data_IF_309135027430
#
_entry.id   IF_309135027430
#
_cell.length_a   1.000
_cell.length_b   1.000
_cell.length_c   1.000
_cell.angle_alpha   90.00
_cell.angle_beta   90.00
_cell.angle_gamma   90.00
#
_symmetry.space_group_name_H-M   'P 1'
#
loop_
_entity.id
_entity.type
_entity.pdbx_description
1 polymer ?
#
# COMPACT_ATOMS: atom_id res chain seq x y z
N UNK A 1 -40.15 -27.81 -9.83
CA UNK A 1 -39.52 -29.01 -9.05
C UNK A 1 -38.08 -29.19 -9.52
N UNK A 2 -37.16 -28.72 -9.02
CA UNK A 2 -35.58 -28.99 -8.90
C UNK A 2 -34.95 -27.44 -9.04
N UNK A 3 -35.14 -26.85 -6.91
CA UNK A 3 -34.28 -25.85 -6.33
C UNK A 3 -32.67 -26.62 -6.16
N UNK A 4 -31.89 -26.15 -6.47
CA UNK A 4 -30.11 -26.18 -5.52
C UNK A 4 -30.22 -24.87 -5.18
N UNK A 5 -30.27 -23.89 -4.27
CA UNK A 5 -30.19 -23.16 -3.82
C UNK A 5 -28.89 -23.86 -3.18
N UNK A 6 -27.46 -24.05 -3.47
CA UNK A 6 -26.30 -24.05 -2.82
C UNK A 6 -25.71 -22.81 -2.14
N UNK A 7 -26.27 -22.76 -1.06
CA UNK A 7 -25.50 -21.65 0.33
C UNK A 7 -24.01 -22.42 0.24
N UNK A 8 -22.85 -21.89 0.19
CA UNK A 8 -21.71 -21.96 -0.01
C UNK A 8 -21.26 -21.30 1.30
N UNK A 9 -21.69 -21.96 2.88
CA UNK A 9 -20.78 -21.97 4.00
C UNK A 9 -19.30 -21.95 3.39
N UNK A 10 -18.50 -20.91 3.53
CA UNK A 10 -17.22 -20.43 3.53
C UNK A 10 -16.73 -21.05 5.01
N UNK A 11 -16.40 -22.22 5.41
CA UNK A 11 -15.14 -22.15 6.46
C UNK A 11 -14.14 -21.45 6.61
N UNK A 12 -13.83 -20.67 7.10
CA UNK A 12 -12.43 -20.05 7.61
C UNK A 12 -11.34 -21.36 8.14
N UNK A 13 -11.27 -22.58 7.31
CA UNK A 13 -10.67 -23.07 7.66
C UNK A 13 -8.93 -22.65 7.08
N UNK A 14 -7.77 -22.13 8.15
CA UNK A 14 -6.98 -21.67 7.59
C UNK A 14 -5.98 -22.82 7.66
N UNK A 15 -5.33 -22.97 6.27
CA UNK A 15 -4.01 -24.03 5.54
C UNK A 15 -3.42 -24.20 6.82
N UNK A 16 -3.25 -25.31 7.06
CA UNK A 16 -2.20 -26.16 8.27
C UNK A 16 -0.95 -26.00 7.99
N UNK A 17 -0.61 -26.01 6.52
CA UNK A 17 0.80 -25.71 6.19
C UNK A 17 0.85 -24.29 5.72
N UNK A 18 0.36 -23.31 5.87
CA UNK A 18 0.31 -22.13 6.15
C UNK A 18 0.19 -21.69 7.76
N UNK A 19 -0.13 -22.24 8.77
CA UNK A 19 -0.54 -22.58 10.15
C UNK A 19 1.41 -22.84 10.79
N UNK A 20 1.44 -24.21 9.81
CA UNK A 20 2.95 -24.44 10.17
C UNK A 20 4.39 -23.53 9.88
N UNK A 21 4.13 -22.45 8.59
CA UNK A 21 5.33 -21.46 8.22
C UNK A 21 4.93 -20.76 8.78
N UNK A 22 4.41 -20.02 9.36
CA UNK A 22 3.80 -18.62 10.22
C UNK A 22 3.84 -18.95 11.67
N UNK A 23 4.24 -20.11 12.10
CA UNK A 23 4.61 -20.58 13.49
C UNK A 23 6.10 -21.21 13.17
N UNK A 24 6.49 -21.45 12.38
CA UNK A 24 8.29 -21.32 12.37
C UNK A 24 8.81 -20.36 12.31
N UNK A 25 7.84 -19.03 11.49
CA UNK A 25 8.71 -17.33 11.58
C UNK A 25 8.62 -16.77 12.51
N UNK A 26 7.54 -16.95 13.45
CA UNK A 26 7.52 -16.44 14.61
C UNK A 26 8.68 -17.09 15.98
N UNK A 27 8.97 -18.43 15.74
CA UNK A 27 9.89 -19.30 16.63
C UNK A 27 11.00 -18.73 16.05
N UNK A 28 11.68 -18.13 14.99
CA UNK A 28 13.06 -17.70 14.61
C UNK A 28 13.33 -15.94 15.51
N UNK A 29 12.48 -15.50 15.48
CA UNK A 29 12.49 -14.03 16.05
C UNK A 29 13.04 -14.41 17.47
N UNK A 30 13.01 -16.01 18.30
CA UNK A 30 13.12 -15.90 19.65
C UNK A 30 14.44 -17.34 19.18
N UNK A 31 14.94 -17.70 18.42
CA UNK A 31 16.13 -18.53 17.81
C UNK A 31 17.52 -17.37 17.10
N UNK A 32 18.20 -17.01 18.26
CA UNK A 32 19.64 -16.21 18.04
C UNK A 32 20.25 -16.75 16.40
N UNK A 33 20.31 -16.05 15.73
CA UNK A 33 20.70 -16.41 14.45
C UNK A 33 21.94 -15.19 14.52
N UNK A 34 22.88 -16.34 15.00
CA UNK A 34 24.96 -15.60 14.70
C UNK A 34 25.07 -14.97 13.70
N UNK A 35 24.08 -14.03 12.95
CA UNK A 35 24.41 -13.26 11.80
C UNK A 35 23.62 -12.09 10.88
N UNK A 36 22.47 -11.79 11.93
CA UNK A 36 21.83 -10.55 11.54
C UNK A 36 22.91 -9.70 11.59
N UNK A 37 23.34 -8.57 10.02
CA UNK A 37 23.72 -7.55 10.18
C UNK A 37 23.00 -6.21 10.95
N UNK A 38 24.04 -5.84 12.16
CA UNK A 38 23.92 -5.06 12.85
C UNK A 38 22.92 -3.40 12.53
N UNK A 39 21.94 -3.01 12.71
CA UNK A 39 21.35 -2.09 11.89
C UNK A 39 22.40 -1.35 12.62
N UNK A 40 22.83 -0.47 11.14
CA UNK A 40 23.85 1.02 11.89
C UNK A 40 22.91 2.31 12.05
N UNK A 41 21.79 2.29 11.65
CA UNK A 41 21.35 3.63 11.73
C UNK A 41 20.69 3.91 10.29
N UNK A 42 20.17 5.07 10.20
CA UNK A 42 19.26 5.81 9.24
C UNK A 42 20.24 7.30 8.51
N UNK A 43 20.38 7.55 7.24
CA UNK A 43 20.91 9.05 6.90
C UNK A 43 20.04 10.26 8.08
N UNK A 44 20.75 11.12 8.15
CA UNK A 44 19.81 12.67 8.30
C UNK A 44 18.94 12.92 7.91
N UNK A 45 18.90 12.78 6.10
CA UNK A 45 17.49 13.49 6.02
C UNK A 45 16.35 12.31 5.54
N UNK A 46 16.63 11.24 5.75
CA UNK A 46 15.57 9.67 6.50
C UNK A 46 14.79 9.95 7.49
N UNK A 47 15.76 10.20 8.66
CA UNK A 47 14.71 10.69 9.88
C UNK A 47 14.05 12.38 9.60
N UNK A 48 14.55 13.39 8.76
CA UNK A 48 13.70 14.35 8.88
C UNK A 48 12.93 14.35 7.96
N UNK A 49 13.26 13.63 6.61
CA UNK A 49 11.31 12.87 5.67
C UNK A 49 10.97 12.35 6.79
N UNK A 50 11.10 10.92 7.35
CA UNK A 50 10.14 10.47 8.55
C UNK A 50 9.55 10.72 8.98
N UNK A 51 10.45 11.70 9.96
CA UNK A 51 9.68 12.95 11.49
C UNK A 51 8.15 13.70 10.32
N UNK A 52 8.65 13.97 9.07
CA UNK A 52 7.65 14.70 8.67
C UNK A 52 6.90 14.03 8.16
N UNK A 53 6.65 13.20 7.68
CA UNK A 53 5.90 11.61 7.47
C UNK A 53 4.55 11.49 8.65
N UNK A 54 5.50 10.78 9.78
CA UNK A 54 5.06 10.88 10.78
C UNK A 54 3.98 11.94 11.43
N UNK A 55 4.46 13.36 11.57
CA UNK A 55 4.02 14.24 11.88
C UNK A 55 2.45 14.35 11.15
N UNK A 56 2.28 14.56 9.73
CA UNK A 56 0.95 14.46 8.92
C UNK A 56 0.44 13.19 9.31
N UNK A 57 0.49 12.25 9.87
CA UNK A 57 -0.01 10.61 10.05
C UNK A 57 -0.37 10.29 11.34
N UNK A 58 0.45 10.75 12.53
CA UNK A 58 0.21 10.86 13.91
C UNK A 58 -1.13 10.52 13.90
N UNK A 59 -1.44 9.77 15.42
CA UNK A 59 -2.77 9.88 16.48
C UNK A 59 -3.01 10.94 17.31
N UNK A 60 -3.56 11.66 17.00
CA UNK A 60 -4.13 13.17 17.31
C UNK A 60 -4.66 12.28 18.69
N UNK A 61 -4.11 13.01 20.22
CA UNK A 61 -4.95 12.47 21.29
C UNK A 61 -5.43 13.80 21.62
N UNK A 62 -6.77 13.41 22.31
CA UNK A 62 -7.60 14.18 23.02
C UNK A 62 -7.07 15.28 24.19
N UNK A 63 -7.72 16.42 24.31
CA UNK A 63 -6.88 17.42 25.10
C UNK A 63 -6.59 17.15 26.54
N UNK A 64 -7.24 15.81 26.89
CA UNK A 64 -7.15 15.26 28.21
C UNK A 64 -5.89 14.57 28.56
N UNK A 65 -5.72 13.77 27.26
CA UNK A 65 -4.84 12.52 27.21
C UNK A 65 -3.16 12.98 26.42
N UNK A 66 -3.68 14.67 26.13
CA UNK A 66 -1.54 14.80 25.45
C UNK A 66 -1.14 15.32 26.73
N UNK A 67 0.61 14.23 26.61
CA UNK A 67 1.40 14.16 27.48
C UNK A 67 2.60 14.64 26.71
N UNK A 68 2.37 14.76 25.62
CA UNK A 68 3.67 15.27 24.44
C UNK A 68 3.23 16.39 23.27
N UNK A 69 3.35 17.40 23.32
CA UNK A 69 3.33 18.51 22.54
C UNK A 69 3.85 18.07 21.08
N UNK A 70 3.05 17.69 20.32
CA UNK A 70 3.93 18.18 18.54
C UNK A 70 3.73 19.39 18.26
N UNK A 71 4.67 20.14 17.27
CA UNK A 71 4.82 21.32 16.74
C UNK A 71 4.03 20.78 15.32
N UNK A 72 3.39 22.19 14.41
CA UNK A 72 2.41 22.29 13.91
C UNK A 72 3.27 22.54 12.61
N UNK A 73 4.85 23.10 13.05
CA UNK A 73 5.73 23.23 11.28
C UNK A 73 6.63 21.75 11.15
N UNK A 74 7.02 21.74 10.26
CA UNK A 74 7.54 20.52 9.66
C UNK A 74 9.13 21.05 9.62
N UNK A 75 10.09 19.69 9.57
CA UNK A 75 11.41 20.39 9.50
C UNK A 75 11.87 20.29 8.21
N UNK A 76 13.06 21.22 8.31
CA UNK A 76 13.45 21.97 6.96
C UNK A 76 14.15 20.41 6.11
N UNK A 77 13.48 19.76 5.17
CA UNK A 77 14.01 18.77 4.07
C UNK A 77 14.93 19.90 2.88
N UNK A 78 16.05 19.37 2.87
CA UNK A 78 17.08 19.46 1.45
C UNK A 78 16.67 18.42 0.79
N UNK A 79 15.90 19.16 -0.70
CA UNK A 79 15.40 18.53 -1.54
C UNK A 79 14.37 17.12 -1.79
N UNK A 80 13.60 17.49 -2.03
CA UNK A 80 12.61 15.97 -2.32
C UNK A 80 14.08 15.12 -3.32
N UNK A 81 14.48 14.34 -3.07
CA UNK A 81 15.42 13.29 -3.65
C UNK A 81 13.86 12.11 -4.53
N UNK A 82 14.64 12.34 -5.61
CA UNK A 82 13.73 11.03 -6.64
C UNK A 82 14.13 9.86 -6.10
N UNK A 83 15.22 9.74 -5.45
CA UNK A 83 15.65 8.11 -5.09
C UNK A 83 14.46 7.33 -4.70
N UNK A 84 14.16 6.24 -5.23
CA UNK A 84 12.94 5.23 -4.37
C UNK A 84 13.44 4.97 -3.04
N UNK A 85 14.66 4.97 -2.87
CA UNK A 85 15.15 4.04 -1.95
C UNK A 85 15.00 4.63 -0.79
N UNK A 86 15.46 6.49 -0.91
CA UNK A 86 15.37 7.25 -0.03
C UNK A 86 13.73 7.52 0.44
N UNK A 87 12.86 7.34 -0.51
CA UNK A 87 11.76 8.00 0.07
C UNK A 87 10.98 6.23 0.61
N UNK A 88 11.32 5.04 0.51
CA UNK A 88 11.03 3.72 0.71
C UNK A 88 11.19 3.99 2.14
N UNK A 89 12.84 4.20 2.23
CA UNK A 89 13.21 4.08 3.95
C UNK A 89 12.66 5.09 4.95
N UNK A 90 12.57 6.14 4.76
CA UNK A 90 11.36 7.10 5.12
C UNK A 90 10.16 6.87 5.33
N UNK A 91 9.43 6.03 4.48
CA UNK A 91 7.51 5.75 4.98
C UNK A 91 8.24 4.55 5.98
N UNK A 92 8.99 3.42 5.49
CA UNK A 92 9.45 2.75 6.31
C UNK A 92 9.41 2.56 8.07
N UNK A 93 10.43 3.93 8.09
CA UNK A 93 10.69 4.16 9.59
C UNK A 93 9.68 5.15 10.13
N UNK A 94 8.92 5.97 9.63
CA UNK A 94 7.61 6.49 9.68
C UNK A 94 6.53 5.68 10.43
N UNK A 95 6.30 4.59 9.62
CA UNK A 95 5.17 3.79 9.71
C UNK A 95 5.16 3.10 10.92
N UNK A 96 6.48 2.17 10.75
CA UNK A 96 7.14 2.24 12.20
C UNK A 96 6.83 2.19 13.36
N UNK A 97 7.63 3.90 13.01
CA UNK A 97 6.96 4.81 14.05
C UNK A 97 6.23 4.60 14.64
N UNK A 98 4.96 5.13 13.76
CA UNK A 98 3.69 5.45 14.05
C UNK A 98 2.76 3.86 14.97
N UNK A 99 3.28 2.71 14.22
CA UNK A 99 2.77 1.33 15.10
C UNK A 99 3.37 1.81 16.81
N UNK A 100 4.28 1.87 17.24
CA UNK A 100 4.63 2.12 18.78
C UNK A 100 4.60 3.27 19.19
N UNK A 101 3.88 4.43 18.32
CA UNK A 101 3.50 5.93 18.79
C UNK A 101 3.35 6.34 20.57
N UNK A 102 2.34 5.26 21.19
CA UNK A 102 2.03 5.26 22.60
C UNK A 102 2.81 4.72 23.41
N UNK A 103 3.83 3.37 22.88
CA UNK A 103 4.82 2.51 23.53
C UNK A 103 6.06 3.96 23.59
N UNK A 104 6.21 4.20 22.23
CA UNK A 104 7.29 5.38 22.49
C UNK A 104 7.14 6.68 23.35
N UNK A 105 5.72 7.07 23.42
CA UNK A 105 5.46 8.51 24.05
C UNK A 105 5.52 7.78 25.74
N UNK A 106 5.51 6.66 25.81
CA UNK A 106 5.33 6.48 27.55
C UNK A 106 6.95 6.14 27.74
N UNK A 107 7.67 5.75 27.12
CA UNK A 107 8.73 5.74 27.05
C UNK A 107 9.64 6.74 27.36
N UNK A 108 9.34 7.90 26.71
CA UNK A 108 9.63 9.24 26.50
C UNK A 108 9.48 9.98 28.17
N UNK A 109 8.46 9.59 28.50
CA UNK A 109 7.51 10.33 30.22
C UNK A 109 7.58 9.68 31.15
N UNK A 110 8.25 8.49 30.88
CA UNK A 110 9.19 7.15 32.04
C UNK A 110 10.49 7.55 32.27
N UNK A 111 11.25 8.21 30.94
CA UNK A 111 12.53 8.18 30.90
C UNK A 111 12.76 9.50 31.61
N UNK A 112 12.01 10.31 32.11
CA UNK A 112 11.33 12.18 32.11
C UNK A 112 12.47 12.55 31.30
N UNK A 113 12.33 12.89 29.92
CA UNK A 113 12.81 13.95 29.21
C UNK A 113 12.30 14.77 28.66
N UNK A 114 10.64 14.93 28.37
CA UNK A 114 9.60 15.94 28.33
C UNK A 114 9.91 16.58 29.46
N UNK A 115 9.73 15.77 31.18
CA UNK A 115 9.52 16.88 32.17
C UNK A 115 11.05 17.55 32.71
N UNK A 116 12.48 16.75 32.27
CA UNK A 116 13.36 17.07 32.59
C UNK A 116 14.07 18.54 31.26
N UNK A 117 13.63 18.48 30.41
CA UNK A 117 14.44 19.37 29.21
C UNK A 117 13.04 19.95 28.12
N UNK A 118 13.16 21.25 28.41
CA UNK A 118 12.90 22.29 27.52
C UNK A 118 12.95 21.67 26.00
N UNK A 119 12.37 21.04 25.38
CA UNK A 119 12.15 20.66 23.98
C UNK A 119 11.26 21.15 22.90
N UNK A 120 11.95 21.90 21.76
CA UNK A 120 10.88 22.47 21.11
C UNK A 120 9.74 21.49 20.15
N UNK A 121 8.75 21.67 20.53
CA UNK A 121 7.52 20.99 20.02
C UNK A 121 7.65 20.60 18.53
N UNK A 122 8.45 21.42 17.93
CA UNK A 122 8.98 20.42 16.38
C UNK A 122 9.40 19.83 16.30
N UNK A 123 10.40 19.17 17.41
CA UNK A 123 11.25 18.18 17.45
C UNK A 123 10.62 16.89 18.06
N UNK A 124 9.62 16.91 18.23
CA UNK A 124 8.58 15.77 19.09
C UNK A 124 8.53 14.79 17.90
N UNK A 125 8.75 15.44 16.62
CA UNK A 125 8.07 14.20 15.89
C UNK A 125 9.24 13.50 15.50
N UNK A 126 10.29 14.11 15.37
CA UNK A 126 11.68 13.70 15.10
C UNK A 126 12.16 12.61 16.31
N UNK A 127 11.83 13.08 17.55
CA UNK A 127 12.44 12.32 18.79
C UNK A 127 11.73 11.02 18.59
N UNK A 128 10.66 10.85 18.39
CA UNK A 128 9.61 9.72 18.56
C UNK A 128 10.08 8.70 17.33
N UNK A 129 10.35 8.75 15.87
CA UNK A 129 10.87 8.48 14.91
C UNK A 129 12.22 8.16 15.49
N UNK A 130 13.40 8.94 15.54
CA UNK A 130 14.46 8.87 16.09
C UNK A 130 14.98 7.63 17.48
N UNK A 131 14.02 7.84 18.38
CA UNK A 131 14.18 6.34 19.30
C UNK A 131 13.44 5.28 19.18
N UNK A 132 12.80 5.15 18.31
CA UNK A 132 12.42 3.68 17.36
C UNK A 132 13.29 3.28 17.23
N UNK A 133 14.32 3.72 16.05
CA UNK A 133 15.61 3.79 15.34
C UNK A 133 16.38 3.09 16.51
N UNK A 134 16.78 4.19 17.62
CA UNK A 134 17.56 4.06 18.63
C UNK A 134 17.25 2.82 19.56
N UNK A 135 15.95 2.41 19.71
CA UNK A 135 15.98 1.00 20.67
C UNK A 135 15.86 -0.14 19.67
N UNK A 136 15.57 -0.17 18.48
CA UNK A 136 15.47 -1.12 17.55
C UNK A 136 17.07 -1.65 17.53
N UNK A 137 18.02 -0.40 17.18
CA UNK A 137 19.78 -0.83 17.58
C UNK A 137 20.09 -0.88 18.84
N UNK A 138 19.28 -1.38 19.58
CA UNK A 138 19.63 -2.07 21.22
C UNK A 138 20.28 -0.74 21.94
N UNK A 139 19.96 0.70 21.99
CA UNK A 139 20.42 2.06 22.21
C UNK A 139 21.96 2.06 21.49
N UNK A 140 22.94 1.36 20.82
CA UNK A 140 23.90 1.88 20.25
C UNK A 140 23.57 3.13 19.39
N UNK A 141 25.36 3.53 19.42
CA UNK A 141 25.11 5.17 18.45
C UNK A 141 25.05 4.46 17.09
N UNK A 142 24.52 5.31 15.99
CA UNK A 142 25.02 5.48 14.59
C UNK A 142 26.09 5.39 14.47
N UNK A 143 26.25 4.20 13.03
CA UNK A 143 27.65 4.37 12.25
C UNK A 143 27.28 5.14 10.87
N UNK A 144 27.79 6.46 10.94
CA UNK A 144 27.73 7.65 9.87
C UNK A 144 28.32 7.36 8.99
N UNK A 145 28.33 7.32 7.62
CA UNK A 145 29.52 7.88 6.59
C UNK A 145 30.03 8.55 6.48
N UNK A 146 31.27 9.04 6.28
CA UNK A 146 32.55 10.00 6.43
C UNK A 146 31.97 11.20 5.41
N UNK A 147 30.96 10.97 4.40
CA UNK A 147 30.89 11.99 3.15
C UNK A 147 29.20 12.40 3.26
N UNK A 148 28.22 12.35 5.05
CA UNK A 148 27.32 12.40 4.97
C UNK A 148 27.19 14.26 5.57
N UNK A 149 26.02 14.89 5.24
CA UNK A 149 25.55 16.12 5.42
C UNK A 149 25.03 16.54 6.79
N UNK A 150 25.59 16.53 7.84
CA UNK A 150 24.86 16.48 9.11
C UNK A 150 24.17 17.41 9.08
N UNK A 151 23.13 17.37 9.75
CA UNK A 151 21.58 17.91 9.96
C UNK A 151 21.38 18.43 11.79
N UNK A 152 21.54 19.77 11.68
CA UNK A 152 21.63 20.25 13.29
C UNK A 152 20.68 19.56 14.17
N UNK A 153 19.30 20.09 13.61
CA UNK A 153 18.18 19.22 14.56
C UNK A 153 18.35 18.08 14.91
N UNK A 154 18.89 16.76 13.87
CA UNK A 154 19.12 15.54 14.25
C UNK A 154 20.31 15.15 15.02
N UNK A 155 21.18 16.37 14.73
CA UNK A 155 22.46 15.95 15.59
C UNK A 155 21.75 16.20 17.36
N UNK A 156 21.50 17.27 17.49
CA UNK A 156 20.47 17.80 18.88
C UNK A 156 19.81 16.63 19.27
N UNK A 157 18.99 15.69 18.68
CA UNK A 157 18.22 14.84 19.21
C UNK A 157 18.70 13.63 19.80
N UNK A 158 19.73 13.45 18.26
CA UNK A 158 20.69 12.44 18.87
C UNK A 158 21.48 12.57 20.22
N UNK A 159 21.92 13.80 20.37
CA UNK A 159 22.74 13.67 21.47
C UNK A 159 21.95 13.78 23.07
N UNK A 160 20.53 14.56 22.70
CA UNK A 160 19.28 14.31 24.04
C UNK A 160 19.39 12.80 24.01
N UNK A 161 18.99 12.05 22.90
CA UNK A 161 18.64 10.94 23.44
C UNK A 161 19.73 9.82 23.93
N UNK A 162 21.13 10.32 23.87
CA UNK A 162 22.22 9.22 23.54
C UNK A 162 22.44 9.42 25.30
N UNK A 163 21.87 10.82 25.70
CA UNK A 163 22.37 11.37 27.20
C UNK A 163 21.43 11.10 27.63
N UNK A 164 20.16 10.25 27.79
CA UNK A 164 18.98 9.76 28.53
C UNK A 164 19.16 8.18 28.30
N UNK A 165 20.08 7.67 27.60
CA UNK A 165 20.12 6.13 26.93
C UNK A 165 20.04 4.90 28.51
N UNK A 166 20.51 5.93 29.66
CA UNK A 166 20.35 4.41 30.39
C UNK A 166 18.74 4.43 30.76
N UNK A 167 18.39 5.92 31.04
CA UNK A 167 16.84 6.06 31.62
C UNK A 167 16.09 5.52 30.46
N UNK A 168 16.17 5.87 29.37
CA UNK A 168 15.53 5.38 28.04
C UNK A 168 15.15 3.50 28.04
N UNK A 169 16.56 3.37 28.15
CA UNK A 169 16.78 1.44 28.32
C UNK A 169 15.59 0.99 29.69
N UNK A 170 15.75 1.75 30.61
CA UNK A 170 14.96 1.75 31.99
C UNK A 170 13.68 1.50 31.99
N UNK A 171 13.04 2.55 30.97
CA UNK A 171 11.91 2.51 30.54
C UNK A 171 11.28 2.03 29.67
N UNK A 172 12.19 1.19 28.97
CA UNK A 172 11.86 0.33 27.98
C UNK A 172 11.64 -0.59 28.34
N UNK A 173 12.62 -1.36 29.47
CA UNK A 173 12.56 -2.38 30.18
C UNK A 173 11.01 -2.91 31.20
N UNK A 174 10.75 -1.72 31.86
CA UNK A 174 9.55 -1.51 32.70
C UNK A 174 8.37 -1.57 32.24
N UNK A 175 8.35 -0.95 30.83
CA UNK A 175 7.11 -0.97 29.93
C UNK A 175 7.27 -2.36 29.12
N UNK A 176 7.96 -3.22 29.40
CA UNK A 176 8.04 -4.87 29.10
C UNK A 176 7.74 -5.36 29.44
N UNK A 177 8.11 -5.50 30.79
CA UNK A 177 7.61 -5.84 32.36
C UNK A 177 6.09 -5.75 32.14
N UNK A 178 5.73 -4.26 32.69
CA UNK A 178 3.84 -4.17 32.59
C UNK A 178 3.44 -4.55 31.64
N UNK A 179 3.99 -5.12 30.41
CA UNK A 179 2.71 -5.75 29.43
C UNK A 179 3.22 -6.88 28.94
N UNK A 180 3.78 -7.47 30.14
CA UNK A 180 4.24 -9.09 30.08
C UNK A 180 4.80 -9.54 28.43
N UNK A 181 5.98 -8.88 28.07
CA UNK A 181 6.00 -8.62 26.44
C UNK A 181 7.17 -8.83 26.59
N UNK A 182 7.72 -9.87 25.61
CA UNK A 182 9.17 -10.35 25.52
C UNK A 182 9.75 -9.47 24.91
N UNK A 183 9.21 -8.60 23.62
CA UNK A 183 9.94 -7.28 23.00
C UNK A 183 8.73 -6.47 22.71
N UNK A 184 8.83 -5.05 22.02
CA UNK A 184 8.00 -4.13 21.72
C UNK A 184 6.77 -4.45 21.07
N UNK A 185 7.26 -5.57 20.00
CA UNK A 185 6.33 -6.04 19.02
C UNK A 185 5.43 -6.75 19.54
N UNK A 186 5.57 -7.50 20.68
CA UNK A 186 4.23 -8.37 21.00
C UNK A 186 3.08 -7.28 21.89
N UNK A 187 3.77 -6.08 22.13
CA UNK A 187 2.84 -5.09 22.62
C UNK A 187 1.86 -4.72 21.44
N UNK A 188 2.52 -4.74 20.31
CA UNK A 188 1.28 -4.13 19.20
C UNK A 188 -0.09 -5.09 19.15
N UNK A 189 -1.44 -5.10 19.03
CA UNK A 189 -2.11 -5.65 18.65
C UNK A 189 -1.92 -6.88 17.43
N UNK A 190 -2.60 -7.74 17.75
CA UNK A 190 -2.42 -9.20 17.07
C UNK A 190 -3.00 -8.89 15.76
N UNK A 191 -3.88 -8.05 15.12
CA UNK A 191 -4.14 -7.58 13.95
C UNK A 191 -3.11 -7.22 12.99
N UNK A 192 -2.17 -6.22 13.64
CA UNK A 192 -1.03 -5.42 13.38
C UNK A 192 -0.07 -6.65 12.94
N UNK A 193 0.32 -7.31 13.86
CA UNK A 193 1.12 -8.30 13.95
C UNK A 193 1.58 -9.12 12.80
N UNK A 194 -0.33 -9.57 12.52
CA UNK A 194 -0.86 -10.72 11.78
C UNK A 194 -0.12 -9.81 9.87
N UNK A 195 -0.92 -8.67 10.04
CA UNK A 195 -0.53 -7.71 8.98
C UNK A 195 0.97 -7.86 8.91
N UNK A 196 2.18 -7.52 9.61
CA UNK A 196 3.23 -7.67 9.09
C UNK A 196 3.85 -8.68 8.72
N UNK A 197 3.44 -9.97 9.48
CA UNK A 197 3.86 -11.73 8.98
C UNK A 197 3.34 -11.50 7.62
N UNK A 198 2.29 -11.19 7.38
CA UNK A 198 1.93 -11.61 5.89
C UNK A 198 2.31 -10.84 4.77
N UNK A 199 3.11 -9.48 5.19
CA UNK A 199 3.74 -8.57 4.13
C UNK A 199 5.48 -8.96 4.39
N UNK A 200 5.71 -9.38 5.06
CA UNK A 200 7.00 -10.25 4.78
C UNK A 200 6.76 -11.52 3.97
N UNK A 201 6.10 -12.03 3.76
CA UNK A 201 5.97 -13.36 3.13
C UNK A 201 5.14 -13.11 2.04
N UNK A 202 4.49 -11.87 1.26
CA UNK A 202 3.74 -11.69 0.07
C UNK A 202 4.77 -11.64 -0.78
N UNK A 203 4.35 -12.24 -2.20
CA UNK A 203 5.08 -12.49 -3.04
C UNK A 203 4.90 -11.00 -3.72
N UNK A 204 6.32 -10.28 -4.62
CA UNK A 204 6.02 -9.53 -5.55
C UNK A 204 5.51 -9.11 -7.05
N UNK A 205 4.77 -8.90 -7.39
CA UNK A 205 3.94 -8.89 -8.72
C UNK A 205 5.03 -7.74 -9.59
N UNK A 206 4.59 -8.02 -10.67
CA UNK A 206 4.97 -7.15 -11.70
C UNK A 206 4.27 -7.45 -13.30
N UNK A 207 4.33 -6.94 -13.76
CA UNK A 207 3.67 -6.97 -14.90
C UNK A 207 4.25 -6.22 -16.40
N UNK A 208 4.47 -7.31 -17.48
CA UNK A 208 5.09 -7.37 -18.40
C UNK A 208 4.60 -5.73 -19.72
N UNK A 209 5.19 -5.13 -19.75
CA UNK A 209 4.66 -3.63 -20.81
C UNK A 209 5.18 -4.04 -22.33
N UNK A 210 3.99 -5.33 -22.41
CA UNK A 210 4.30 -5.96 -23.96
C UNK A 210 4.34 -4.76 -25.07
N UNK A 211 3.76 -3.28 -24.77
CA UNK A 211 4.65 -2.52 -25.97
C UNK A 211 5.83 -2.77 -26.36
N UNK A 212 6.61 -2.46 -25.49
CA UNK A 212 8.15 -2.46 -25.04
C UNK A 212 8.92 -3.82 -25.46
N UNK A 213 8.55 -5.14 -24.60
CA UNK A 213 9.19 -6.12 -24.97
C UNK A 213 8.22 -7.73 -25.27
N UNK A 214 8.57 -8.40 -25.13
CA UNK A 214 7.44 -9.76 -25.89
C UNK A 214 7.60 -10.40 -24.18
N UNK A 215 7.21 -11.24 -23.73
CA UNK A 215 7.04 -12.42 -22.78
C UNK A 215 8.33 -12.96 -22.89
N UNK A 216 8.60 -13.46 -23.97
CA UNK A 216 9.77 -14.35 -24.06
C UNK A 216 11.03 -13.87 -24.22
N UNK A 217 11.41 -12.62 -24.63
CA UNK A 217 12.20 -11.98 -24.31
C UNK A 217 12.55 -11.39 -22.89
N UNK A 218 11.66 -11.38 -22.07
CA UNK A 218 11.60 -11.08 -20.74
C UNK A 218 12.37 -12.46 -20.24
N UNK A 219 11.89 -13.58 -20.53
CA UNK A 219 12.29 -14.58 -19.58
C UNK A 219 13.38 -15.37 -20.07
N UNK A 220 13.81 -14.80 -21.24
CA UNK A 220 15.15 -14.88 -21.63
C UNK A 220 16.00 -14.27 -21.51
N UNK A 221 15.80 -12.16 -20.83
CA UNK A 221 16.75 -11.66 -20.30
C UNK A 221 17.09 -12.04 -18.56
N UNK A 222 15.67 -12.90 -17.64
CA UNK A 222 15.73 -13.06 -16.74
C UNK A 222 15.94 -14.47 -15.86
N UNK A 223 16.51 -15.43 -17.42
CA UNK A 223 17.49 -16.60 -17.32
C UNK A 223 18.95 -16.38 -17.50
N UNK A 224 18.86 -15.26 -18.10
CA UNK A 224 20.75 -15.02 -18.38
C UNK A 224 20.84 -14.23 -17.22
N UNK A 225 20.09 -13.84 -16.41
CA UNK A 225 20.78 -13.19 -15.53
C UNK A 225 20.95 -14.18 -13.68
N UNK A 226 20.04 -15.48 -14.13
CA UNK A 226 20.06 -16.80 -13.49
C UNK A 226 18.69 -17.34 -13.07
N UNK A 227 17.28 -16.12 -13.29
CA UNK A 227 16.23 -16.41 -13.00
C UNK A 227 16.03 -17.35 -13.46
N UNK A 228 15.32 -18.63 -12.74
CA UNK A 228 14.60 -19.93 -13.25
C UNK A 228 13.03 -19.59 -13.37
N UNK A 229 12.36 -19.97 -14.17
CA UNK A 229 10.96 -19.89 -14.55
C UNK A 229 10.63 -21.56 -13.80
N UNK A 230 9.54 -20.92 -12.47
CA UNK A 230 8.91 -22.20 -11.70
C UNK A 230 7.52 -22.30 -12.02
N UNK A 231 6.65 -23.34 -11.23
CA UNK A 231 4.83 -23.37 -11.50
C UNK A 231 4.70 -22.30 -10.73
N UNK A 232 5.37 -22.75 -9.00
CA UNK A 232 4.89 -21.62 -7.88
C UNK A 232 6.79 -20.93 -7.41
N UNK A 233 6.24 -19.75 -6.09
CA UNK A 233 7.43 -18.85 -6.06
C UNK A 233 6.91 -19.39 -4.33
N UNK A 234 7.33 -20.56 -4.31
CA UNK A 234 6.80 -20.97 -2.69
C UNK A 234 8.36 -21.39 -1.93
N UNK A 235 9.69 -21.61 -3.21
CA UNK A 235 11.03 -21.52 -2.24
C UNK A 235 11.36 -19.94 -2.05
N UNK A 236 11.88 -20.29 -0.93
CA UNK A 236 12.49 -18.79 -0.61
C UNK A 236 13.67 -18.62 -0.52
N UNK A 237 14.57 -19.47 -1.09
CA UNK A 237 16.50 -19.11 -1.21
C UNK A 237 16.83 -18.85 -2.90
N UNK A 238 16.12 -19.02 -3.99
CA UNK A 238 16.05 -19.09 -5.28
C UNK A 238 16.09 -18.04 -6.10
N UNK A 239 16.58 -17.55 -6.97
CA UNK A 239 16.66 -16.64 -8.21
C UNK A 239 15.40 -17.31 -9.04
N UNK A 240 14.13 -17.06 -8.38
CA UNK A 240 13.01 -17.86 -9.32
C UNK A 240 11.87 -16.85 -9.63
N UNK A 241 11.36 -17.22 -10.55
CA UNK A 241 10.46 -15.98 -10.98
C UNK A 241 8.86 -17.47 -11.65
N UNK A 242 7.74 -17.14 -11.19
CA UNK A 242 6.15 -17.29 -12.02
C UNK A 242 5.76 -16.48 -12.79
N UNK A 243 4.77 -17.08 -13.65
CA UNK A 243 3.36 -16.23 -14.69
C UNK A 243 2.54 -16.80 -13.94
N UNK A 244 1.77 -15.46 -13.47
CA UNK A 244 -0.01 -15.95 -12.49
C UNK A 244 -1.05 -16.80 -12.93
N UNK A 245 -1.54 -17.00 -12.53
CA UNK A 245 -2.68 -17.84 -13.28
C UNK A 245 -3.98 -17.11 -13.65
N UNK A 246 -4.26 -15.83 -13.36
CA UNK A 246 -5.21 -15.05 -13.85
C UNK A 246 -4.80 -13.95 -14.55
N UNK A 247 -3.31 -13.09 -14.70
CA UNK A 247 -3.13 -12.20 -15.21
C UNK A 247 -2.18 -12.97 -16.04
N UNK A 248 -2.12 -13.15 -17.17
CA UNK A 248 -1.20 -13.69 -18.00
C UNK A 248 0.27 -12.72 -18.23
N UNK A 249 0.06 -12.05 -18.16
CA UNK A 249 1.14 -10.48 -18.46
C UNK A 249 2.15 -10.37 -17.23
N UNK A 250 1.52 -10.91 -15.84
CA UNK A 250 2.06 -10.83 -14.86
C UNK A 250 3.05 -11.63 -14.33
N UNK A 251 4.53 -10.99 -13.45
CA UNK A 251 4.99 -11.79 -13.52
C UNK A 251 5.61 -12.05 -11.50
N UNK A 252 5.30 -13.33 -11.20
CA UNK A 252 5.70 -13.08 -9.94
C UNK A 252 6.99 -13.64 -9.50
N UNK A 253 7.63 -12.67 -8.43
CA UNK A 253 8.89 -13.14 -7.53
C UNK A 253 8.51 -13.63 -5.95
N UNK A 254 10.12 -14.08 -5.74
CA UNK A 254 9.91 -13.59 -3.99
C UNK A 254 10.08 -12.21 -3.22
N UNK A 255 9.73 -12.23 -2.81
CA UNK A 255 9.69 -10.76 -1.96
C UNK A 255 11.55 -10.06 -1.72
N UNK A 256 12.33 -10.69 -1.15
CA UNK A 256 13.76 -10.71 -1.12
C UNK A 256 14.51 -10.49 -2.47
N UNK A 257 14.06 -10.59 -3.80
CA UNK A 257 14.81 -10.13 -4.55
C UNK A 257 14.54 -9.23 -5.01
N UNK A 258 13.66 -8.37 -4.37
CA UNK A 258 13.05 -6.74 -4.72
C UNK A 258 14.10 -6.15 -4.86
N UNK A 259 15.70 -5.62 -4.14
CA UNK A 259 16.65 -5.12 -4.07
C UNK A 259 17.76 -5.39 -5.40
N UNK A 260 17.76 -6.49 -5.68
CA UNK A 260 18.07 -6.87 -7.18
C UNK A 260 17.49 -6.71 -8.07
N UNK A 261 16.11 -6.47 -8.35
CA UNK A 261 15.03 -6.96 -9.48
C UNK A 261 15.10 -5.20 -9.48
N UNK A 262 14.92 -3.94 -8.91
CA UNK A 262 14.82 -2.88 -9.22
C UNK A 262 16.10 -2.59 -9.83
N UNK A 263 17.12 -2.99 -9.50
CA UNK A 263 18.50 -2.62 -10.45
C UNK A 263 18.22 -3.02 -11.70
N UNK A 264 17.53 -4.07 -12.19
CA UNK A 264 17.34 -4.60 -13.36
C UNK A 264 16.49 -3.75 -14.87
N UNK A 265 17.96 -3.40 -15.85
CA UNK A 265 17.30 -2.37 -16.87
C UNK A 265 15.87 -3.03 -16.70
N UNK A 266 14.63 -4.05 -17.20
CA UNK A 266 13.68 -4.39 -17.59
C UNK A 266 12.70 -3.49 -16.43
N UNK A 267 13.26 -2.82 -15.34
CA UNK A 267 12.26 -2.48 -14.27
C UNK A 267 12.94 -0.88 -14.47
N UNK A 268 14.44 -0.52 -15.08
CA UNK A 268 14.42 0.87 -14.91
C UNK A 268 13.94 1.26 -16.25
N UNK A 269 14.12 0.68 -17.55
CA UNK A 269 13.02 0.72 -18.69
C UNK A 269 11.64 0.54 -18.44
N UNK A 270 10.85 0.41 -17.84
CA UNK A 270 9.90 0.25 -17.48
C UNK A 270 9.16 -1.14 -18.74
N UNK A 271 9.88 -1.78 -18.63
CA UNK A 271 9.81 -2.79 -19.64
C UNK A 271 9.00 -3.93 -18.59
N UNK A 272 9.49 -3.92 -17.21
CA UNK A 272 8.39 -4.70 -15.82
C UNK A 272 7.66 -3.53 -15.16
N UNK A 273 7.05 -3.84 -14.56
CA UNK A 273 7.05 -2.78 -13.64
C UNK A 273 5.79 -3.32 -12.77
N UNK A 274 6.09 -2.86 -11.10
CA UNK A 274 5.82 -3.59 -9.89
C UNK A 274 4.21 -2.93 -9.94
N UNK A 275 3.32 -4.10 -9.51
CA UNK A 275 1.84 -2.58 -9.32
C UNK A 275 1.35 -4.15 -8.12
N UNK A 276 0.43 -3.99 -7.39
CA UNK A 276 -0.14 -4.79 -6.68
C UNK A 276 -1.33 -5.83 -7.61
N UNK A 277 -1.15 -7.19 -7.15
CA UNK A 277 -2.15 -8.02 -7.88
C UNK A 277 -3.33 -7.64 -8.18
N UNK A 278 -4.26 -7.16 -6.99
CA UNK A 278 -5.20 -6.79 -6.78
C UNK A 278 -5.38 -5.85 -8.00
N UNK A 279 -4.52 -4.67 -8.46
CA UNK A 279 -4.85 -3.73 -9.32
C UNK A 279 -4.64 -4.53 -10.65
N UNK A 280 -4.10 -5.15 -10.75
CA UNK A 280 -3.23 -6.05 -11.72
C UNK A 280 -5.14 -7.22 -11.81
N UNK A 281 -5.45 -7.89 -11.45
CA UNK A 281 -6.91 -8.46 -11.23
C UNK A 281 -7.79 -7.39 -11.81
N UNK A 282 -8.00 -6.44 -11.26
CA UNK A 282 -8.50 -5.66 -11.53
C UNK A 282 -8.82 -5.16 -13.22
N UNK A 283 -8.04 -4.90 -13.66
CA UNK A 283 -7.73 -4.43 -15.53
C UNK A 283 -8.20 -6.06 -15.98
N UNK A 284 -7.43 -6.86 -15.58
CA UNK A 284 -7.84 -7.92 -16.45
C UNK A 284 -9.26 -8.67 -16.40
N UNK A 285 -9.96 -8.09 -15.16
CA UNK A 285 -11.29 -8.59 -15.05
C UNK A 285 -11.98 -7.70 -15.68
N UNK A 286 -11.73 -6.18 -16.39
CA UNK A 286 -12.12 -5.59 -17.43
C UNK A 286 -11.53 -5.93 -18.86
N UNK A 287 -10.83 -6.18 -19.02
CA UNK A 287 -9.97 -7.02 -20.32
C UNK A 287 -11.15 -7.77 -20.62
N UNK A 288 -11.05 -8.83 -19.84
CA UNK A 288 -12.28 -9.94 -20.31
C UNK A 288 -13.70 -9.68 -20.28
N UNK A 289 -14.05 -8.40 -20.10
CA UNK A 289 -15.59 -7.60 -20.49
C UNK A 289 -15.89 -7.09 -21.65
N UNK A 290 -14.40 -6.88 -21.85
CA UNK A 290 -14.56 -5.49 -23.34
C UNK A 290 -14.19 -6.59 -24.66
N UNK A 291 -15.45 -5.65 -25.95
CA UNK A 291 -14.90 -6.36 -26.98
C UNK A 291 -13.80 -5.21 -27.88
N UNK A 292 -13.61 -5.88 -28.94
CA UNK A 292 -13.03 -4.90 -29.82
C UNK A 292 -14.04 -3.35 -30.23
N UNK A 293 -12.83 -2.55 -30.19
CA UNK A 293 -13.36 -0.79 -30.25
C UNK A 293 -14.17 -0.59 -29.29
N UNK A 294 -14.38 -1.53 -27.65
CA UNK A 294 -14.96 -0.68 -26.41
C UNK A 294 -14.28 0.08 -25.97
N UNK A 295 -14.89 1.53 -25.70
CA UNK A 295 -14.31 2.43 -24.25
C UNK A 295 -14.34 2.02 -23.22
N UNK A 296 -13.44 2.71 -22.02
CA UNK A 296 -13.10 2.05 -20.66
C UNK A 296 -13.77 3.36 -20.10
N UNK A 297 -14.23 3.32 -18.87
CA UNK A 297 -13.80 4.26 -18.32
C UNK A 297 -13.36 3.70 -16.72
N UNK A 298 -12.16 4.28 -16.56
CA UNK A 298 -11.26 4.23 -15.17
C UNK A 298 -11.55 5.33 -13.94
N UNK A 299 -12.06 4.99 -13.07
CA UNK A 299 -12.76 5.97 -11.97
C UNK A 299 -11.85 5.64 -10.37
N UNK A 300 -11.37 6.87 -10.04
CA UNK A 300 -10.64 7.33 -8.40
C UNK A 300 -9.55 6.46 -8.54
N UNK A 301 -8.36 6.28 -9.46
CA UNK A 301 -6.77 5.82 -10.01
C UNK A 301 -6.47 6.66 -9.18
N UNK A 302 -5.71 6.31 -8.34
CA UNK A 302 -4.56 6.60 -7.72
C UNK A 302 -3.15 6.48 -8.55
N UNK A 303 -3.13 5.31 -9.06
CA UNK A 303 -2.00 4.79 -9.70
C UNK A 303 -2.17 4.98 -11.45
N UNK A 304 -1.22 5.55 -11.67
CA UNK A 304 -1.02 6.08 -13.37
C UNK A 304 -0.09 4.73 -13.56
N UNK A 305 0.52 3.98 -13.07
CA UNK A 305 0.57 2.26 -13.42
C UNK A 305 -0.72 1.43 -13.59
N UNK A 306 -1.56 1.55 -13.17
CA UNK A 306 -2.74 0.67 -13.05
C UNK A 306 -3.34 1.74 -14.30
N UNK A 307 -3.36 2.77 -14.76
CA UNK A 307 -3.75 3.46 -15.89
C UNK A 307 -3.18 2.58 -17.09
N UNK A 308 -2.52 2.90 -16.80
CA UNK A 308 -0.80 2.45 -17.81
C UNK A 308 -1.29 1.27 -18.19
N UNK A 309 -1.27 -0.08 -17.51
CA UNK A 309 -1.24 -1.27 -17.49
C UNK A 309 -2.56 -1.64 -17.96
N UNK A 310 -4.08 -0.88 -18.20
CA UNK A 310 -4.98 -1.30 -18.74
C UNK A 310 -4.93 -0.76 -20.29
N UNK A 311 -4.08 0.10 -20.35
CA UNK A 311 -4.00 1.08 -21.62
C UNK A 311 -2.98 0.03 -22.73
N UNK A 312 -1.89 -0.68 -21.73
CA UNK A 312 -1.16 -1.58 -22.50
C UNK A 312 -2.22 -2.81 -22.89
N UNK A 313 -2.64 -3.53 -21.63
CA UNK A 313 -3.86 -4.46 -22.42
C UNK A 313 -4.78 -4.42 -23.50
N UNK A 314 -4.70 -2.47 -24.02
CA UNK A 314 -6.00 -2.31 -25.03
C UNK A 314 -4.79 -1.55 -26.15
N UNK A 315 -3.76 -1.54 -25.94
CA UNK A 315 -3.26 -1.08 -27.01
C UNK A 315 -3.66 -1.39 -28.79
N UNK A 316 -3.64 -2.86 -28.33
CA UNK A 316 -4.23 -3.28 -30.13
C UNK A 316 -5.40 -3.28 -30.76
N UNK A 317 -6.38 -2.63 -29.92
CA UNK A 317 -7.42 -2.16 -30.19
C UNK A 317 -7.34 -0.03 -30.47
N UNK A 318 -8.69 -0.43 -30.98
CA UNK A 318 -8.82 1.15 -31.32
C UNK A 318 -9.65 1.50 -29.74
N UNK A 319 -9.53 0.93 -28.82
CA UNK A 319 -10.54 1.40 -27.72
C UNK A 319 -9.33 2.55 -26.80
N UNK A 320 -10.13 3.37 -26.26
CA UNK A 320 -9.77 4.36 -25.63
C UNK A 320 -9.48 4.05 -24.20
N UNK A 321 -9.13 4.84 -23.15
CA UNK A 321 -9.05 4.91 -21.43
C UNK A 321 -9.12 5.80 -21.17
N UNK A 322 -10.80 6.53 -20.71
CA UNK A 322 -11.28 7.62 -20.00
C UNK A 322 -10.59 7.34 -18.65
N UNK A 323 -10.25 8.21 -17.88
CA UNK A 323 -10.01 8.68 -16.55
C UNK A 323 -10.33 9.95 -16.17
N UNK A 324 -10.90 9.37 -14.83
CA UNK A 324 -11.90 10.76 -14.19
C UNK A 324 -11.38 10.35 -12.57
N UNK A 325 -12.00 11.46 -11.53
CA UNK A 325 -11.76 11.71 -10.32
C UNK A 325 -10.39 11.74 -9.47
N UNK A 326 -9.37 12.22 -10.31
CA UNK A 326 -7.96 12.39 -9.91
C UNK A 326 -7.28 14.01 -9.84
N UNK A 327 -8.36 14.89 -9.00
CA UNK A 327 -7.74 16.11 -9.27
C UNK A 327 -6.91 16.75 -8.54
N UNK A 328 -6.20 16.25 -7.97
CA UNK A 328 -4.88 16.38 -7.12
C UNK A 328 -3.55 16.29 -8.61
N UNK A 329 -3.44 15.43 -8.86
CA UNK A 329 -2.48 14.56 -9.40
C UNK A 329 -2.75 14.89 -11.21
N UNK A 330 -4.18 15.24 -11.95
CA UNK A 330 -4.02 15.60 -13.11
C UNK A 330 -3.35 16.91 -13.38
N UNK A 331 -2.47 17.52 -13.02
CA UNK A 331 -2.10 19.15 -12.90
C UNK A 331 -0.12 18.63 -12.96
N UNK A 332 -0.06 17.19 -12.93
CA UNK A 332 1.39 17.06 -13.16
C UNK A 332 2.03 17.06 -14.73
N UNK A 333 2.45 17.96 -14.44
CA UNK A 333 3.73 17.79 -16.48
C UNK A 333 4.64 16.39 -16.89
N UNK A 334 5.11 15.64 -15.52
CA UNK A 334 5.32 14.65 -15.51
C UNK A 334 4.48 12.89 -16.10
N UNK A 335 3.13 13.57 -15.65
CA UNK A 335 2.41 12.27 -16.04
C UNK A 335 2.16 12.11 -17.88
N UNK A 336 2.55 12.89 -18.42
CA UNK A 336 2.23 13.03 -19.60
C UNK A 336 3.85 12.44 -20.30
N UNK A 337 4.61 12.70 -19.98
CA UNK A 337 6.09 12.15 -19.75
C UNK A 337 6.12 10.66 -19.76
N UNK A 338 5.18 10.45 -18.15
CA UNK A 338 5.19 8.88 -17.88
C UNK A 338 4.74 8.18 -19.15
N UNK A 339 3.69 8.28 -19.19
CA UNK A 339 2.67 7.34 -20.09
C UNK A 339 3.55 7.49 -21.64
N UNK A 340 4.34 8.80 -22.16
CA UNK A 340 5.16 8.51 -23.31
C UNK A 340 6.03 7.77 -23.32
N UNK A 341 6.55 7.75 -21.90
CA UNK A 341 7.75 6.91 -21.48
C UNK A 341 7.49 5.12 -21.51
N UNK A 342 6.75 4.82 -20.92
CA UNK A 342 5.77 3.74 -21.06
C UNK A 342 5.74 3.37 -22.32
N UNK A 343 4.87 4.15 -23.43
CA UNK A 343 4.55 3.81 -24.49
C UNK A 343 2.75 4.01 -24.76
N UNK A 344 2.23 4.43 -23.96
CA UNK A 344 1.05 4.65 -23.66
C UNK A 344 0.51 5.43 -24.69
N UNK A 345 -0.57 5.19 -25.77
CA UNK A 345 -1.46 6.19 -26.67
C UNK A 345 -2.69 6.40 -26.39
N UNK A 346 -3.48 5.97 -25.46
CA UNK A 346 -4.98 5.86 -26.11
C UNK A 346 -5.48 6.33 -24.06
N UNK A 347 -5.09 7.12 -24.10
CA UNK A 347 -5.25 7.41 -22.51
C UNK A 347 -5.72 8.86 -22.54
N UNK A 348 -7.50 8.99 -22.27
CA UNK A 348 -7.87 10.41 -21.68
C UNK A 348 -7.99 10.37 -20.60
N UNK A 349 -7.62 12.07 -19.79
CA UNK A 349 -7.27 12.53 -18.34
C UNK A 349 -9.12 13.58 -18.20
N UNK A 350 -10.07 12.97 -17.66
CA UNK A 350 -11.48 13.99 -17.40
C UNK A 350 -10.99 14.65 -16.05
N UNK A 351 -11.57 15.68 -15.96
CA UNK A 351 -10.71 17.00 -14.73
C UNK A 351 -11.89 16.66 -13.91
N UNK A 352 -13.01 16.45 -14.01
CA UNK A 352 -14.02 16.37 -13.39
C UNK A 352 -14.10 15.23 -12.46
N UNK A 353 -15.08 15.61 -11.00
CA UNK A 353 -15.46 14.43 -10.08
C UNK A 353 -16.14 13.69 -10.87
N UNK A 354 -15.93 11.97 -10.92
CA UNK A 354 -16.91 10.98 -11.20
C UNK A 354 -18.44 11.57 -11.46
N UNK A 355 -18.59 12.05 -10.10
CA UNK A 355 -20.29 12.27 -9.71
C UNK A 355 -20.77 12.95 -10.61
N UNK A 356 -19.90 14.18 -10.80
CA UNK A 356 -20.47 15.42 -11.84
C UNK A 356 -20.70 15.35 -12.99
N UNK A 357 -20.10 13.62 -13.79
CA UNK A 357 -19.92 13.72 -15.26
C UNK A 357 -21.28 12.95 -15.48
N UNK A 358 -21.80 13.60 -16.75
CA UNK A 358 -23.40 13.71 -17.25
C UNK A 358 -23.39 12.19 -17.98
N UNK A 359 -24.25 11.19 -17.03
CA UNK A 359 -24.91 10.14 -17.89
C UNK A 359 -24.72 9.81 -19.35
N UNK A 360 -25.16 10.92 -19.75
CA UNK A 360 -25.73 11.15 -21.74
C UNK A 360 -24.01 11.83 -22.05
N UNK A 361 -22.45 12.02 -21.19
CA UNK A 361 -21.67 12.34 -22.06
C UNK A 361 -21.09 12.41 -23.48
N UNK A 362 -21.43 13.36 -24.44
CA UNK A 362 -21.18 12.67 -25.73
C UNK A 362 -20.00 11.75 -25.93
N UNK A 363 -19.07 12.25 -25.17
CA UNK A 363 -17.24 11.76 -24.74
C UNK A 363 -17.64 10.13 -24.54
N UNK A 364 -18.40 9.92 -23.69
CA UNK A 364 -18.36 8.51 -23.02
C UNK A 364 -19.24 7.49 -23.59
N UNK A 365 -20.17 8.15 -24.64
CA UNK A 365 -20.89 7.02 -25.84
C UNK A 365 -20.62 5.79 -25.82
N UNK A 366 -19.42 4.85 -26.02
CA UNK A 366 -18.38 4.25 -26.44
C UNK A 366 -17.77 3.43 -25.24
N UNK A 367 -18.17 4.05 -24.46
CA UNK A 367 -18.32 3.50 -22.76
C UNK A 367 -19.01 1.80 -22.50
N UNK A 368 -17.89 1.22 -22.56
CA UNK A 368 -18.82 -0.12 -22.17
C UNK A 368 -18.51 -0.80 -20.48
N UNK A 369 -17.07 -0.85 -20.20
CA UNK A 369 -16.97 -1.44 -19.01
C UNK A 369 -16.42 -0.08 -18.16
N UNK A 370 -16.81 0.07 -16.76
CA UNK A 370 -16.59 0.93 -15.98
C UNK A 370 -15.55 0.40 -14.75
N UNK A 371 -14.50 0.95 -14.74
CA UNK A 371 -13.36 0.12 -13.33
C UNK A 371 -14.04 1.14 -12.22
N UNK A 372 -14.15 0.82 -11.32
CA UNK A 372 -14.33 1.76 -10.23
C UNK A 372 -13.71 1.00 -9.22
N UNK A 373 -12.84 2.08 -8.75
CA UNK A 373 -11.19 1.92 -7.75
C UNK A 373 -11.62 3.03 -6.73
N UNK A 374 -13.06 3.07 -6.08
CA UNK A 374 -13.23 3.83 -4.84
C UNK A 374 -12.21 3.70 -4.04
N UNK A 375 -12.35 4.94 -2.71
CA UNK A 375 -11.32 4.95 -1.75
C UNK A 375 -11.96 4.03 -0.96
N UNK A 376 -11.53 3.34 -0.18
CA UNK A 376 -11.56 2.15 0.74
C UNK A 376 -10.77 2.53 2.17
N UNK A 377 -11.29 1.06 3.22
CA UNK A 377 -10.42 1.44 4.43
C UNK A 377 -8.77 0.77 3.94
N UNK A 378 -8.61 0.70 2.86
CA UNK A 378 -7.51 -0.49 2.45
C UNK A 378 -6.71 -1.36 3.60
N UNK A 379 -7.59 -1.89 4.54
CA UNK A 379 -7.36 -3.07 5.10
C UNK A 379 -6.78 -4.58 4.75
N UNK A 380 -7.07 -4.97 3.54
CA UNK A 380 -7.11 -5.83 2.57
C UNK A 380 -5.83 -5.60 2.23
N UNK A 381 -4.64 -4.83 2.53
CA UNK A 381 -3.61 -4.14 1.73
C UNK A 381 -2.04 -4.56 3.03
N UNK A 382 -1.55 -5.38 2.36
CA UNK A 382 -0.67 -6.69 3.39
C UNK A 382 0.60 -5.41 3.77
N UNK A 383 1.33 -5.19 2.94
CA UNK A 383 2.54 -3.85 2.80
C UNK A 383 1.53 -2.37 2.17
N UNK A 384 1.71 -1.92 3.30
CA UNK A 384 0.72 -0.75 3.40
C UNK A 384 1.63 0.53 2.56
N UNK A 385 3.18 0.64 2.82
CA UNK A 385 4.09 1.43 2.40
C UNK A 385 4.51 1.20 1.06
N UNK A 386 4.46 0.05 0.56
CA UNK A 386 4.81 -0.57 -0.86
C UNK A 386 3.63 -0.11 -1.20
N UNK A 387 2.33 -0.28 -0.92
CA UNK A 387 1.21 -0.07 -1.91
C UNK A 387 1.33 2.02 -2.56
N UNK A 388 1.29 2.47 -1.09
CA UNK A 388 1.70 4.35 -1.83
C UNK A 388 2.44 4.55 -2.14
N UNK A 389 3.92 3.57 -2.70
CA UNK A 389 5.41 3.87 -3.59
C UNK A 389 4.84 3.19 -4.53
N UNK A 390 3.89 2.49 -4.74
CA UNK A 390 3.70 1.59 -6.32
C UNK A 390 2.41 1.94 -6.87
N UNK A 391 1.35 2.53 -5.94
CA UNK A 391 0.11 3.17 -5.81
C UNK A 391 -0.13 4.11 -6.27
N UNK A 392 0.61 5.07 -5.20
CA UNK A 392 0.69 6.95 -5.05
C UNK A 392 -1.42 7.39 -4.59
N UNK A 393 -1.49 6.06 -3.61
CA UNK A 393 -2.40 6.08 -2.30
C UNK A 393 -2.18 7.39 -1.83
N UNK A 394 -3.22 7.98 -0.88
CA UNK A 394 -2.78 8.68 0.51
C UNK A 394 -2.28 8.40 1.32
N UNK A 395 -1.35 8.82 2.05
CA UNK A 395 -0.79 8.52 3.65
C UNK A 395 -1.82 8.16 4.64
N UNK A 396 -2.93 8.75 4.73
CA UNK A 396 -3.96 8.72 5.12
C UNK A 396 -4.11 6.86 5.80
N UNK A 397 -4.23 5.96 4.97
CA UNK A 397 -4.35 4.64 5.25
C UNK A 397 -3.14 4.12 6.35
N UNK A 398 -2.00 4.36 6.48
CA UNK A 398 -0.90 4.41 7.29
C UNK A 398 -1.35 4.36 9.18
N UNK A 399 -2.35 5.43 9.09
CA UNK A 399 -3.13 5.31 10.22
C UNK A 399 -3.63 4.63 10.65
N UNK A 400 -4.92 3.70 10.16
CA UNK A 400 -5.91 2.96 10.27
C UNK A 400 -4.72 1.50 10.55
N UNK A 401 -4.12 1.32 9.41
CA UNK A 401 -3.05 0.10 9.51
C UNK A 401 -2.71 0.20 11.22
N UNK A 402 -1.90 1.42 11.47
CA UNK A 402 -0.78 1.25 12.46
C UNK A 402 -1.86 0.54 13.76
N UNK A 403 -2.77 1.01 13.38
CA UNK A 403 -4.03 0.53 15.23
C UNK A 403 -4.57 -0.46 14.99
N UNK A 404 -4.17 -1.47 13.71
CA UNK A 404 -5.12 -2.76 13.18
C UNK A 404 -6.23 -2.86 13.13
N UNK A 405 -6.80 -1.78 12.50
CA UNK A 405 -8.01 -1.53 12.55
C UNK A 405 -8.86 0.08 12.06
N UNK A 406 -9.82 -0.06 11.98
CA UNK A 406 -10.54 1.03 11.11
C UNK A 406 -11.69 1.65 12.66
N UNK A 407 -12.40 2.88 12.53
CA UNK A 407 -13.27 3.30 13.10
C UNK A 407 -14.45 3.21 12.40
N UNK A 408 -15.26 3.04 13.13
CA UNK A 408 -16.97 2.61 12.34
C UNK A 408 -17.27 3.70 11.85
N UNK A 409 -17.21 5.31 12.55
CA UNK A 409 -17.80 6.00 11.93
C UNK A 409 -17.26 6.10 10.53
N UNK A 410 -15.85 6.44 10.46
CA UNK A 410 -14.87 6.08 8.62
C UNK A 410 -15.61 5.05 7.81
N UNK A 411 -15.26 4.19 8.47
CA UNK A 411 -16.29 2.93 7.40
C UNK A 411 -17.26 3.24 7.05
N UNK A 412 -18.26 3.53 7.80
CA UNK A 412 -19.73 4.52 7.34
C UNK A 412 -19.30 4.73 6.16
N UNK A 413 -18.72 6.19 6.70
CA UNK A 413 -18.58 7.22 5.80
C UNK A 413 -17.98 6.73 4.15
N UNK A 414 -17.08 6.16 4.22
CA UNK A 414 -16.21 5.23 3.42
C UNK A 414 -17.17 4.46 2.30
N UNK A 415 -18.06 3.51 3.47
CA UNK A 415 -19.22 2.89 2.27
C UNK A 415 -20.27 3.17 1.87
N UNK A 416 -20.45 4.39 2.90
CA UNK A 416 -21.69 5.64 1.66
C UNK A 416 -21.30 6.14 0.17
N UNK A 417 -20.06 6.51 0.04
CA UNK A 417 -19.33 7.36 -0.34
C UNK A 417 -19.08 6.46 -1.48
N UNK A 418 -18.69 4.99 -1.52
CA UNK A 418 -18.54 4.13 -1.81
C UNK A 418 -19.71 3.88 -2.80
N UNK A 419 -21.15 3.77 -2.08
CA UNK A 419 -22.61 3.26 -2.49
C UNK A 419 -22.83 4.28 -3.81
N UNK A 420 -22.42 5.45 -3.40
CA UNK A 420 -23.12 6.73 -4.24
C UNK A 420 -21.98 6.48 -5.86
N UNK A 421 -21.10 6.15 -5.41
CA UNK A 421 -20.18 6.20 -6.96
C UNK A 421 -20.99 4.99 -7.66
N UNK A 422 -20.88 3.95 -6.72
CA UNK A 422 -21.00 2.69 -7.34
C UNK A 422 -22.84 2.98 -8.12
N UNK A 423 -24.10 3.37 -7.26
CA UNK A 423 -24.78 3.49 -8.01
C UNK A 423 -24.77 4.83 -9.17
N UNK A 424 -24.28 5.93 -8.82
CA UNK A 424 -24.06 6.85 -10.29
C UNK A 424 -23.04 6.04 -11.59
N UNK A 425 -22.05 5.22 -11.24
CA UNK A 425 -22.01 3.98 -12.46
C UNK A 425 -22.96 3.38 -13.18
N UNK A 426 -23.80 2.69 -12.39
CA UNK A 426 -25.09 2.05 -12.57
C UNK A 426 -25.95 3.04 -13.49
N UNK A 427 -25.99 4.46 -13.60
CA UNK A 427 -26.61 5.15 -14.37
C UNK A 427 -26.35 5.31 -15.89
N UNK A 428 -24.74 4.91 -15.80
CA UNK A 428 -24.57 4.92 -17.30
C UNK A 428 -25.32 3.66 -18.44
N UNK A 429 -26.32 3.94 -18.85
CA UNK A 429 -27.32 3.16 -19.69
C UNK A 429 -25.90 2.62 -20.86
N UNK A 430 -25.12 3.14 -21.15
CA UNK A 430 -24.45 2.45 -22.52
C UNK A 430 -23.28 1.69 -22.18
N UNK A 431 -23.26 1.83 -20.38
CA UNK A 431 -21.93 0.70 -19.94
C UNK A 431 -22.80 -0.66 -20.17
N UNK A 432 -21.58 -1.87 -20.31
CA UNK A 432 -22.54 -2.69 -20.06
C UNK A 432 -22.19 -4.03 -18.78
N UNK A 433 -21.39 -3.17 -18.54
CA UNK A 433 -20.82 -3.99 -16.73
C UNK A 433 -19.70 -3.01 -16.24
N UNK A 434 -19.99 -2.67 -15.11
CA UNK A 434 -19.19 -2.17 -13.86
C UNK A 434 -18.82 -3.10 -12.86
N UNK A 435 -17.24 -2.72 -12.71
CA UNK A 435 -15.88 -3.98 -12.23
C UNK A 435 -15.91 -2.87 -11.21
N UNK A 436 -16.29 -3.58 -9.77
CA UNK A 436 -16.03 -2.89 -8.15
C UNK A 436 -14.94 -3.35 -7.52
N UNK A 437 -14.06 -2.45 -7.22
CA UNK A 437 -12.98 -3.53 -6.77
C UNK A 437 -12.28 -2.41 -5.74
N UNK A 438 -12.31 -2.84 -4.34
CA UNK A 438 -11.33 -2.10 -3.41
C UNK A 438 -10.14 -3.23 -2.86
N UNK A 439 -9.74 -2.30 -1.90
CA UNK A 439 -8.50 -3.25 -1.08
C UNK A 439 -8.90 -3.45 0.33
N UNK A 440 -10.36 -3.47 0.02
CA UNK A 440 -10.65 -3.77 1.80
C UNK A 440 -11.36 -5.04 2.07
N UNK A 441 -11.02 -5.86 3.06
CA UNK A 441 -11.71 -7.14 3.87
C UNK A 441 -13.06 -7.19 4.58
N UNK A 442 -13.35 -5.78 4.42
CA UNK A 442 -14.68 -5.39 5.04
C UNK A 442 -15.93 -5.65 4.54
N UNK A 443 -16.86 -6.57 4.84
CA UNK A 443 -18.17 -6.58 3.97
C UNK A 443 -18.94 -5.79 3.73
N UNK A 444 -18.85 -4.48 4.95
CA UNK A 444 -19.44 -3.61 5.01
C UNK A 444 -19.34 -2.54 3.26
N UNK A 445 -17.82 -2.50 3.12
CA UNK A 445 -17.15 -2.22 1.62
C UNK A 445 -17.29 -2.76 0.19
N UNK A 446 -17.47 -4.34 0.32
CA UNK A 446 -17.90 -5.15 -0.48
C UNK A 446 -19.35 -5.58 -0.78
N UNK A 447 -19.27 -6.91 -0.23
CA UNK A 447 -20.58 -7.51 -0.57
C UNK A 447 -22.40 -6.26 -0.21
N UNK A 448 -21.79 -5.38 1.11
CA UNK A 448 -22.93 -4.86 1.44
C UNK A 448 -23.39 -3.55 0.53
N UNK A 449 -22.75 -2.98 0.25
CA UNK A 449 -22.66 -2.27 -1.23
C UNK A 449 -23.02 -2.51 -2.47
N UNK A 450 -22.68 -3.52 -2.81
CA UNK A 450 -23.04 -3.90 -3.80
C UNK A 450 -24.67 -4.79 -3.68
N UNK A 451 -24.64 -5.35 -2.61
CA UNK A 451 -26.13 -5.91 -2.41
C UNK A 451 -27.36 -4.39 -2.35
N UNK A 452 -26.99 -3.78 -1.26
CA UNK A 452 -27.61 -2.49 -1.44
C UNK A 452 -27.58 -1.69 -2.82
N UNK A 453 -26.86 -1.38 -3.83
CA UNK A 453 -26.64 -0.92 -5.45
C UNK A 453 -27.58 -1.78 -5.80
N UNK A 454 -27.53 -2.73 -5.77
CA UNK A 454 -28.89 -3.80 -6.85
C UNK A 454 -30.09 -4.24 -6.03
N UNK A 455 -30.25 -3.78 -4.53
CA UNK A 455 -31.68 -3.83 -4.71
C UNK A 455 -32.29 -2.81 -5.17
N UNK A 456 -31.48 -1.18 -5.27
CA UNK A 456 -31.84 -0.02 -5.30
C UNK A 456 -32.65 -0.28 -7.01
N UNK A 457 -31.77 -0.84 -8.23
CA UNK A 457 -32.32 -1.09 -9.14
C UNK A 457 -33.37 -1.70 -9.76
N UNK A 458 -33.75 -2.76 -9.00
CA UNK A 458 -35.05 -3.58 -8.71
C UNK A 458 -36.32 -2.93 -8.82
N UNK A 459 -36.17 -1.21 -7.70
CA UNK A 459 -37.61 -0.63 -7.81
C UNK A 459 -37.86 0.35 -8.81
N UNK A 460 -36.78 0.44 -10.06
CA UNK A 460 -36.60 1.36 -11.27
C UNK A 460 -37.36 0.70 -12.60
N UNK A 461 -36.63 -0.62 -12.63
CA UNK A 461 -37.17 -0.49 -14.45
C UNK A 461 -37.43 -2.52 -14.22
N UNK A 462 -38.53 -2.40 -14.88
CA UNK A 462 -39.30 -4.14 -15.52
C UNK A 462 -38.20 -4.78 -16.31
N UNK A 463 -37.13 -4.86 -16.25
CA UNK A 463 -36.46 -5.33 -17.68
C UNK A 463 -35.64 -6.64 -16.91
N UNK A 464 -35.49 -7.37 -17.38
CA UNK A 464 -34.99 -8.84 -16.69
C UNK A 464 -33.33 -8.83 -16.94
N UNK A 465 -32.64 -8.08 -15.51
CA UNK A 465 -31.39 -8.09 -15.56
C UNK A 465 -30.75 -9.57 -15.60
N UNK A 466 -30.00 -9.60 -16.49
CA UNK A 466 -28.43 -10.40 -17.06
C UNK A 466 -27.48 -10.43 -15.68
N UNK A 467 -27.75 -10.24 -14.54
CA UNK A 467 -27.01 -9.52 -13.23
C UNK A 467 -26.44 -11.30 -12.72
N UNK A 468 -25.14 -11.75 -13.46
CA UNK A 468 -23.75 -12.10 -13.09
C UNK A 468 -23.18 -11.44 -11.99
N UNK A 469 -23.34 -11.79 -10.77
CA UNK A 469 -21.73 -11.47 -10.02
C UNK A 469 -21.21 -11.99 -9.70
N UNK A 470 -19.65 -11.89 -10.34
CA UNK A 470 -18.39 -12.68 -9.82
C UNK A 470 -17.71 -12.12 -8.72
N UNK A 471 -17.68 -12.29 -7.91
CA UNK A 471 -16.60 -12.26 -6.86
C UNK A 471 -15.50 -12.76 -6.86
N UNK A 472 -14.36 -11.79 -7.26
CA UNK A 472 -13.23 -12.38 -7.34
C UNK A 472 -12.01 -12.07 -6.35
N UNK A 473 -12.00 -13.02 -5.08
CA UNK A 473 -11.00 -12.29 -4.21
C UNK A 473 -9.46 -12.20 -4.43
N UNK A 474 -8.63 -11.06 -4.06
CA UNK A 474 -7.04 -11.61 -4.38
C UNK A 474 -6.75 -11.56 -2.87
N UNK A 475 -6.27 -12.82 -2.64
CA UNK A 475 -5.59 -13.76 -1.59
C UNK A 475 -4.34 -13.65 -2.02
#
# INVERSE_FOLDING_TARGET
MLNSTGELEFSNEEDPEIISQLTSLALSDGKSSAGAPEKTGYPDSVYVMAANIFQGIRIEKSAQKVLIKYGNEPLRSFSESEDQSFQRLSYELAFSALKYQDILETILIDSCIFPSTTIPDHLSSLIIVMLYDFQDRKFQTRVLSDNEESISEVQEVENLLNSFKIKLAAALARCRIKHDALSIYHILPETVRKQELRASTLPLYAWINTCKISPEEVYNNLKRRGYNKVKSVLHIDDKVFAVDQHCYDVLIFPSHLKNDLINIDLFKDYKLIFQDKSRSLAVHSVKALLNMDDDILMVNTGSWYTVAHMSILTNNNTSKVFVCGVQSQAKDPDLKTLFTKIGCKNIEILRETFINIETKDHRLQKVKVILLLPRCSGLGVSNPVEFILNEHEDTEFLKDHSQGGISVDKLHILAQQQYEQLTHAMKFTKAQAVVYCTCSVCPEENEAVVKKALEFQDLGNKVQPYSGTLLRQCL
#
